data_IF_781343005384
#
_entry.id   IF_781343005384
#
_cell.length_a   1.000
_cell.length_b   1.000
_cell.length_c   1.000
_cell.angle_alpha   90.00
_cell.angle_beta   90.00
_cell.angle_gamma   90.00
#
_symmetry.space_group_name_H-M   'P 1'
#
loop_
_entity.id
_entity.type
_entity.pdbx_description
1 polymer ?
#
# COMPACT_ATOMS: atom_id res chain seq x y z
N UNK A 1 -24.79 14.08 -2.61
CA UNK A 1 -24.31 13.91 -4.52
C UNK A 1 -22.84 13.85 -4.17
N UNK A 2 -21.68 15.30 -4.01
CA UNK A 2 -20.53 15.03 -3.61
C UNK A 2 -19.67 14.09 -3.29
N UNK A 3 -20.14 13.60 -1.89
CA UNK A 3 -19.72 12.38 -1.21
C UNK A 3 -19.65 11.10 -1.96
N UNK A 4 -21.04 10.88 -2.23
CA UNK A 4 -21.18 9.62 -3.23
C UNK A 4 -20.26 9.24 -4.50
N UNK A 5 -20.32 10.75 -5.16
CA UNK A 5 -19.16 10.58 -6.58
C UNK A 5 -17.87 10.81 -6.33
N UNK A 6 -17.28 10.85 -4.87
CA UNK A 6 -16.36 10.89 -4.08
C UNK A 6 -16.17 9.04 -4.28
N UNK A 7 -16.63 8.46 -3.25
CA UNK A 7 -16.84 6.64 -2.88
C UNK A 7 -16.66 5.99 -4.13
N UNK A 8 -17.53 6.31 -5.22
CA UNK A 8 -17.31 5.76 -6.63
C UNK A 8 -16.28 6.31 -7.37
N UNK A 9 -15.77 7.02 -7.09
CA UNK A 9 -13.92 7.42 -7.69
C UNK A 9 -12.97 6.40 -7.49
N UNK A 10 -13.21 6.39 -5.78
CA UNK A 10 -12.12 5.55 -5.16
C UNK A 10 -12.75 4.24 -5.77
N UNK A 11 -13.64 4.19 -5.32
CA UNK A 11 -14.14 2.04 -6.36
C UNK A 11 -13.09 2.08 -7.55
N UNK A 12 -13.69 2.97 -8.11
CA UNK A 12 -12.93 3.00 -9.40
C UNK A 12 -11.80 2.79 -9.92
N UNK A 13 -11.04 3.67 -9.31
CA UNK A 13 -9.14 3.22 -8.68
C UNK A 13 -9.35 2.10 -8.15
N UNK A 14 -9.37 1.81 -7.61
CA UNK A 14 -9.14 0.56 -6.88
C UNK A 14 -9.65 -0.75 -7.68
N UNK A 15 -10.41 -0.62 -8.34
CA UNK A 15 -10.32 -1.52 -9.24
C UNK A 15 -9.58 -1.48 -10.79
N UNK A 16 -9.40 -0.34 -11.15
CA UNK A 16 -7.73 0.11 -11.90
C UNK A 16 -6.51 -0.80 -11.37
N UNK A 17 -6.43 -0.41 -10.10
CA UNK A 17 -5.12 -0.74 -9.58
C UNK A 17 -5.26 -2.25 -9.37
N UNK A 18 -6.05 -2.51 -8.41
CA UNK A 18 -6.12 -4.22 -8.72
C UNK A 18 -6.16 -5.33 -10.22
N UNK A 19 -6.57 -4.64 -10.84
CA UNK A 19 -6.13 -5.15 -12.22
C UNK A 19 -4.77 -4.81 -13.00
N UNK A 20 -4.46 -3.34 -12.64
CA UNK A 20 -3.15 -3.33 -13.16
C UNK A 20 -2.06 -4.48 -11.67
N UNK A 21 -2.16 -4.71 -11.00
CA UNK A 21 -1.48 -5.60 -10.19
C UNK A 21 -1.24 -6.99 -10.86
N UNK A 22 -2.74 -7.52 -10.55
CA UNK A 22 -3.18 -8.88 -11.37
C UNK A 22 -2.28 -8.93 -13.11
N UNK A 23 -2.21 -7.92 -13.65
CA UNK A 23 -1.91 -7.74 -14.79
C UNK A 23 -0.27 -7.77 -14.59
N UNK A 24 0.23 -7.27 -14.33
CA UNK A 24 1.88 -7.83 -14.15
C UNK A 24 2.50 -8.74 -13.07
N UNK A 25 1.55 -9.45 -12.34
CA UNK A 25 1.88 -10.67 -11.69
C UNK A 25 1.66 -11.61 -12.80
N UNK A 26 0.49 -11.71 -13.97
CA UNK A 26 0.94 -12.66 -14.88
C UNK A 26 1.85 -11.98 -15.70
N UNK A 27 2.33 -11.46 -16.29
CA UNK A 27 3.64 -11.08 -16.68
C UNK A 27 4.78 -12.12 -16.15
N UNK A 28 4.23 -11.48 -15.30
CA UNK A 28 6.07 -12.13 -14.28
C UNK A 28 5.82 -13.91 -14.30
N UNK A 29 4.58 -14.40 -14.02
CA UNK A 29 4.61 -15.50 -14.20
C UNK A 29 4.69 -16.29 -15.64
N UNK A 30 4.24 -15.65 -16.85
CA UNK A 30 4.83 -16.10 -17.77
C UNK A 30 6.33 -15.86 -18.28
N UNK A 31 6.39 -14.77 -17.85
CA UNK A 31 8.14 -14.87 -17.94
C UNK A 31 9.25 -15.79 -17.20
N UNK A 32 8.57 -15.94 -15.97
CA UNK A 32 9.08 -16.93 -15.45
C UNK A 32 9.30 -18.22 -15.98
N UNK A 33 8.06 -18.60 -16.23
CA UNK A 33 8.15 -19.83 -17.10
C UNK A 33 8.58 -19.96 -18.15
N UNK A 34 8.93 -18.62 -19.20
CA UNK A 34 9.89 -18.55 -20.03
C UNK A 34 11.21 -18.78 -19.96
N UNK A 35 11.50 -18.04 -18.75
CA UNK A 35 13.04 -18.46 -18.40
C UNK A 35 13.69 -19.41 -18.05
N UNK A 36 12.57 -20.56 -17.45
CA UNK A 36 12.73 -21.86 -17.07
C UNK A 36 13.07 -22.91 -18.36
N UNK A 37 12.30 -22.50 -19.09
CA UNK A 37 12.15 -22.65 -20.63
C UNK A 37 13.57 -22.82 -21.33
N UNK A 38 14.15 -21.30 -21.06
CA UNK A 38 15.02 -21.34 -22.29
C UNK A 38 16.34 -21.56 -21.44
N UNK A 39 16.92 -21.84 -19.95
CA UNK A 39 18.06 -21.89 -18.92
C UNK A 39 18.85 -20.92 -19.38
N UNK A 40 18.76 -19.82 -20.16
CA UNK A 40 20.16 -18.70 -19.88
C UNK A 40 20.20 -17.60 -19.34
N UNK A 41 18.83 -17.28 -18.51
CA UNK A 41 18.91 -16.49 -17.31
C UNK A 41 18.11 -16.81 -15.97
N UNK A 42 18.98 -16.93 -14.62
CA UNK A 42 18.46 -17.46 -13.71
C UNK A 42 17.34 -15.78 -13.05
N UNK A 43 16.21 -15.84 -13.58
CA UNK A 43 15.23 -14.69 -13.10
C UNK A 43 14.84 -15.73 -11.81
N UNK A 44 15.52 -15.59 -10.99
CA UNK A 44 15.01 -16.56 -9.42
C UNK A 44 14.36 -15.46 -8.86
N UNK A 45 13.91 -16.09 -8.19
CA UNK A 45 12.76 -14.54 -7.33
C UNK A 45 13.75 -13.93 -6.33
N UNK A 46 14.76 -14.28 -6.13
CA UNK A 46 15.63 -13.90 -5.13
C UNK A 46 16.68 -12.77 -5.80
N UNK A 47 16.81 -12.82 -6.95
CA UNK A 47 17.92 -11.83 -7.96
C UNK A 47 16.65 -10.34 -8.16
N UNK A 48 15.20 -11.09 -8.12
CA UNK A 48 14.01 -9.97 -8.61
C UNK A 48 13.77 -9.29 -7.28
N UNK A 49 13.86 -9.64 -6.23
CA UNK A 49 14.27 -8.77 -4.71
C UNK A 49 15.09 -7.67 -4.74
N UNK A 50 16.23 -8.40 -4.61
CA UNK A 50 17.74 -7.58 -5.03
C UNK A 50 17.78 -6.47 -5.86
N UNK A 51 17.35 -7.00 -7.21
CA UNK A 51 17.18 -5.73 -8.15
C UNK A 51 15.99 -4.48 -7.86
N UNK A 52 14.76 -5.14 -7.56
CA UNK A 52 13.56 -3.84 -7.16
C UNK A 52 14.16 -3.33 -5.82
N UNK A 53 14.70 -4.27 -4.94
CA UNK A 53 15.15 -3.41 -3.90
C UNK A 53 15.74 -2.01 -4.11
N UNK A 54 16.82 -2.73 -4.49
CA UNK A 54 17.94 -1.46 -5.32
C UNK A 54 17.54 -0.62 -5.94
N UNK A 55 16.54 -0.69 -6.84
CA UNK A 55 16.00 0.09 -7.61
C UNK A 55 15.07 1.53 -7.01
N UNK A 56 14.22 1.16 -5.62
CA UNK A 56 13.23 1.36 -4.90
C UNK A 56 14.33 2.18 -3.60
N UNK A 57 15.04 2.08 -3.30
CA UNK A 57 15.97 2.33 -2.42
C UNK A 57 16.86 3.84 -3.64
N UNK A 58 17.44 3.27 -4.17
CA UNK A 58 18.11 4.33 -4.78
C UNK A 58 17.15 5.64 -5.94
N UNK A 59 15.62 5.14 -5.97
CA UNK A 59 14.28 5.93 -6.11
C UNK A 59 14.14 6.80 -5.16
N UNK A 60 14.52 6.54 -3.69
CA UNK A 60 13.83 7.01 -2.48
C UNK A 60 12.79 6.88 -2.49
N UNK A 61 11.96 5.64 -2.73
CA UNK A 61 10.63 5.28 -3.03
C UNK A 61 10.29 4.14 -2.02
N UNK A 62 11.21 3.28 -1.17
CA UNK A 62 11.03 2.33 -0.79
C UNK A 62 9.94 2.00 0.28
N UNK A 63 9.35 3.13 0.56
CA UNK A 63 8.41 3.38 1.69
C UNK A 63 6.80 2.95 1.14
N UNK A 64 6.57 3.16 0.38
CA UNK A 64 5.75 3.06 -0.93
C UNK A 64 5.42 1.52 -0.74
N UNK A 65 6.37 0.28 -0.45
CA UNK A 65 5.74 -1.20 0.22
C UNK A 65 5.01 -1.57 1.07
N UNK A 66 4.69 -0.41 2.07
CA UNK A 66 4.09 -0.75 2.68
C UNK A 66 2.58 -0.69 2.68
N UNK A 67 1.38 -1.83 3.19
CA UNK A 67 0.30 -1.77 2.83
C UNK A 67 -0.46 -1.99 4.26
N UNK A 68 -1.84 -2.20 4.29
CA UNK A 68 -2.50 -2.70 5.70
C UNK A 68 -1.84 -4.05 5.88
N UNK A 69 -1.62 -3.63 7.49
CA UNK A 69 -2.18 -2.91 8.40
C UNK A 69 -1.22 -1.77 8.77
N UNK A 70 -0.50 -1.40 8.66
CA UNK A 70 0.57 0.00 8.25
C UNK A 70 -0.03 1.39 7.82
N UNK A 71 -0.78 0.92 6.69
CA UNK A 71 -1.39 2.34 6.05
C UNK A 71 -3.14 2.38 6.19
N UNK A 72 -3.53 3.06 6.83
CA UNK A 72 -5.39 3.49 7.15
C UNK A 72 -5.01 5.06 6.54
N UNK A 73 -5.93 4.90 5.61
CA UNK A 73 -6.70 6.48 4.94
C UNK A 73 -7.79 6.66 5.21
N UNK A 74 -8.32 8.02 5.94
CA UNK A 74 -9.85 8.18 5.57
C UNK A 74 -10.04 8.80 4.88
N UNK A 75 -11.35 9.22 4.46
CA UNK A 75 -12.18 9.85 3.64
C UNK A 75 -11.91 11.45 3.48
N UNK A 76 -11.42 12.39 3.45
CA UNK A 76 -11.54 13.61 3.52
C UNK A 76 -11.84 14.13 1.44
N UNK A 77 -12.88 14.87 1.83
CA UNK A 77 -13.30 15.30 0.47
C UNK A 77 -12.43 16.68 -0.11
N UNK A 78 -11.46 16.69 0.40
CA UNK A 78 -10.38 18.14 -0.26
C UNK A 78 -9.66 17.21 -1.11
N UNK A 79 -9.30 15.59 -0.29
CA UNK A 79 -7.90 14.63 -0.97
C UNK A 79 -9.01 13.69 -2.07
N UNK A 80 -10.00 13.54 -1.79
CA UNK A 80 -10.63 12.24 -3.04
C UNK A 80 -10.14 12.41 -4.61
N UNK A 81 -10.45 13.48 -5.16
CA UNK A 81 -9.88 13.54 -6.71
C UNK A 81 -8.36 13.88 -7.08
N UNK A 82 -7.79 14.25 -5.87
CA UNK A 82 -6.06 14.27 -6.16
C UNK A 82 -5.42 13.19 -5.71
N UNK A 83 -4.98 13.19 -7.43
CA UNK A 83 -3.53 11.89 -7.08
C UNK A 83 -2.22 12.95 -7.59
N UNK A 84 -1.53 12.93 -6.33
CA UNK A 84 0.02 13.68 -6.62
C UNK A 84 0.61 12.97 -7.49
N UNK A 85 1.64 13.55 -8.21
CA UNK A 85 2.55 12.94 -8.68
C UNK A 85 3.68 13.03 -8.04
N UNK A 86 4.63 11.94 -8.13
CA UNK A 86 5.72 12.00 -7.46
C UNK A 86 6.80 13.58 -7.06
N UNK A 87 6.53 14.32 -8.53
CA UNK A 87 7.07 15.67 -8.61
C UNK A 87 6.47 16.51 -8.67
N UNK A 88 5.34 16.55 -7.95
CA UNK A 88 3.91 17.41 -8.18
C UNK A 88 3.91 18.51 -8.74
N UNK A 89 4.22 17.87 -10.26
CA UNK A 89 4.01 18.72 -11.40
C UNK A 89 2.79 19.15 -11.47
N UNK A 90 2.07 20.41 -12.22
CA UNK A 90 1.00 20.70 -12.53
C UNK A 90 1.41 20.80 -14.40
N UNK A 91 0.14 20.48 -14.98
CA UNK A 91 0.10 20.59 -16.31
C UNK A 91 0.77 21.61 -16.62
N UNK A 92 0.12 23.02 -16.18
CA UNK A 92 0.60 24.17 -16.90
C UNK A 92 2.68 24.70 -16.43
N UNK A 93 2.50 23.35 -16.25
CA UNK A 93 4.93 23.18 -15.83
C UNK A 93 5.46 22.72 -17.13
N UNK A 94 4.07 22.25 -18.32
CA UNK A 94 4.86 21.73 -19.91
C UNK A 94 4.19 20.95 -19.84
N UNK A 95 3.68 20.07 -20.89
CA UNK A 95 2.72 18.48 -21.02
C UNK A 95 3.85 17.45 -21.50
N UNK A 96 5.47 17.79 -21.66
CA UNK A 96 6.27 16.93 -21.43
C UNK A 96 6.46 16.87 -20.16
N UNK A 97 6.96 17.46 -19.44
CA UNK A 97 7.58 17.51 -18.15
C UNK A 97 6.55 17.21 -17.14
N UNK A 98 5.06 16.97 -17.67
CA UNK A 98 4.12 16.52 -16.84
C UNK A 98 3.93 15.14 -17.17
N UNK A 99 3.82 14.77 -18.45
CA UNK A 99 3.87 13.15 -19.20
C UNK A 99 5.03 12.61 -18.60
N UNK A 100 6.50 13.14 -18.37
CA UNK A 100 7.20 12.08 -17.87
C UNK A 100 7.57 11.84 -16.43
N UNK A 101 6.58 12.79 -15.43
CA UNK A 101 6.27 13.08 -14.19
C UNK A 101 5.35 11.58 -13.63
N UNK A 102 4.38 11.85 -14.65
CA UNK A 102 3.41 10.76 -14.97
C UNK A 102 3.85 9.45 -15.14
N UNK A 103 4.97 9.09 -15.82
CA UNK A 103 5.40 8.05 -16.52
C UNK A 103 6.22 7.72 -15.16
N UNK A 104 7.05 8.56 -14.54
CA UNK A 104 8.07 7.90 -13.24
C UNK A 104 6.89 7.71 -12.37
N UNK A 105 6.24 8.25 -12.14
CA UNK A 105 5.22 7.42 -10.86
C UNK A 105 4.49 6.67 -10.79
N UNK A 106 4.27 6.31 -11.95
CA UNK A 106 3.58 5.01 -12.42
C UNK A 106 4.78 3.15 -12.22
N UNK A 107 5.98 3.55 -12.88
CA UNK A 107 6.72 2.90 -12.66
C UNK A 107 7.43 2.97 -11.46
N UNK A 108 7.25 3.27 -10.32
CA UNK A 108 7.52 3.09 -9.00
C UNK A 108 6.30 1.62 -8.58
N UNK A 109 5.54 2.15 -8.47
CA UNK A 109 4.17 0.85 -8.55
C UNK A 109 4.45 -0.53 -9.22
N UNK A 110 5.19 -0.68 -10.04
CA UNK A 110 5.47 -1.28 -10.90
C UNK A 110 6.51 -2.44 -10.31
N UNK A 111 7.70 -1.77 -10.14
CA UNK A 111 8.91 -2.64 -9.54
C UNK A 111 8.30 -2.69 -7.84
N UNK A 112 7.35 -2.17 -6.99
CA UNK A 112 6.93 -2.71 -5.89
C UNK A 112 6.10 -3.54 -5.94
N UNK A 113 5.55 -3.69 -7.19
CA UNK A 113 4.48 -5.03 -7.38
C UNK A 113 5.60 -6.37 -7.58
N UNK A 114 6.41 -6.23 -8.48
CA UNK A 114 7.41 -7.07 -8.85
C UNK A 114 8.20 -7.61 -7.42
N UNK A 115 8.50 -6.92 -6.69
CA UNK A 115 8.84 -6.80 -5.31
C UNK A 115 8.06 -8.22 -3.98
N UNK A 116 6.74 -7.36 -4.37
CA UNK A 116 5.89 -8.20 -3.71
C UNK A 116 5.43 -9.27 -4.30
N UNK A 117 5.41 -9.92 -5.50
CA UNK A 117 5.39 -10.85 -6.37
C UNK A 117 6.93 -11.81 -6.14
N UNK A 118 7.68 -11.48 -5.80
CA UNK A 118 8.81 -12.51 -5.73
C UNK A 118 8.94 -12.93 -4.29
N UNK A 119 8.86 -11.87 -3.24
CA UNK A 119 8.24 -12.72 -1.60
C UNK A 119 7.55 -13.58 -1.69
N UNK A 120 6.51 -12.58 -2.54
CA UNK A 120 5.24 -14.44 -2.35
C UNK A 120 5.54 -15.61 -3.08
N UNK A 121 5.94 -15.23 -4.01
CA UNK A 121 6.59 -16.73 -4.76
C UNK A 121 7.40 -17.58 -3.45
N UNK A 122 8.05 -17.06 -3.26
CA UNK A 122 9.26 -17.77 -1.96
C UNK A 122 8.75 -17.93 -0.58
N UNK A 123 7.23 -17.50 -0.79
CA UNK A 123 6.87 -18.05 0.50
C UNK A 123 5.96 -19.20 0.41
N UNK A 124 5.41 -19.52 -1.20
CA UNK A 124 4.45 -19.75 -1.70
C UNK A 124 5.15 -21.67 -1.80
N UNK A 125 6.46 -21.38 -1.78
CA UNK A 125 7.76 -22.15 -2.43
C UNK A 125 8.00 -22.96 -1.01
N UNK A 126 8.16 -22.16 -0.01
CA UNK A 126 9.07 -22.96 1.48
C UNK A 126 7.56 -22.98 2.80
N UNK A 127 6.81 -22.47 2.21
CA UNK A 127 5.57 -22.41 4.21
C UNK A 127 4.91 -23.34 3.22
N UNK A 128 4.61 -24.20 3.76
CA UNK A 128 3.45 -25.72 3.81
C UNK A 128 2.86 -25.73 2.44
N UNK A 129 3.81 -25.71 1.21
CA UNK A 129 3.25 -25.88 0.15
C UNK A 129 2.02 -27.27 -0.57
N UNK A 130 2.33 -28.02 0.17
CA UNK A 130 1.49 -29.21 0.13
C UNK A 130 0.10 -29.11 1.06
N UNK A 131 0.06 -27.70 2.09
CA UNK A 131 -1.38 -27.87 2.61
C UNK A 131 -1.63 -26.03 2.59
N UNK A 132 -2.19 -25.70 1.81
CA UNK A 132 -2.19 -24.38 1.52
C UNK A 132 -3.22 -23.74 2.55
N UNK A 133 -4.19 -24.35 3.39
CA UNK A 133 -4.87 -24.33 4.59
C UNK A 133 -3.72 -23.88 5.78
N UNK A 134 -3.17 -24.76 6.15
CA UNK A 134 -1.96 -24.13 6.78
C UNK A 134 -1.05 -23.38 6.63
N UNK A 135 -0.74 -23.49 5.34
CA UNK A 135 0.41 -22.35 4.98
C UNK A 135 -0.48 -20.58 5.15
N UNK A 136 -1.30 -20.69 4.72
CA UNK A 136 -2.78 -19.55 5.12
C UNK A 136 -2.64 -19.06 6.33
N UNK A 137 -3.00 -19.93 7.81
CA UNK A 137 -3.18 -19.66 9.13
C UNK A 137 -2.07 -19.25 9.80
N UNK A 138 -0.68 -20.03 9.33
CA UNK A 138 0.87 -19.88 9.48
C UNK A 138 0.89 -17.90 8.81
N UNK A 139 0.72 -17.74 7.74
CA UNK A 139 0.94 -16.60 7.40
C UNK A 139 0.09 -15.03 8.01
N UNK A 140 -0.78 -15.53 8.16
CA UNK A 140 -1.85 -14.46 8.71
C UNK A 140 -1.15 -14.79 10.22
N UNK A 141 -1.09 -15.28 11.28
CA UNK A 141 -0.73 -15.48 12.35
C UNK A 141 0.64 -14.52 12.45
N UNK A 142 1.64 -15.11 11.46
CA UNK A 142 3.02 -14.27 11.48
C UNK A 142 3.09 -12.80 11.16
N UNK A 143 2.45 -12.34 10.07
CA UNK A 143 1.58 -11.21 9.29
C UNK A 143 1.42 -10.48 10.67
N UNK A 144 0.28 -10.76 11.51
CA UNK A 144 -0.30 -10.29 12.59
C UNK A 144 0.70 -9.87 13.69
N UNK A 145 1.75 -10.98 14.06
CA UNK A 145 2.88 -11.16 15.06
C UNK A 145 3.83 -10.02 15.01
N UNK A 146 3.92 -9.98 13.43
CA UNK A 146 5.12 -9.18 13.25
C UNK A 146 4.39 -7.61 12.92
N UNK A 147 3.63 -7.61 12.26
CA UNK A 147 2.62 -6.58 12.15
C UNK A 147 2.72 -5.24 13.79
N UNK A 148 2.22 -5.94 15.02
CA UNK A 148 2.41 -5.98 16.43
C UNK A 148 3.51 -5.80 17.11
N UNK A 149 4.80 -5.94 16.66
CA UNK A 149 6.36 -6.17 16.82
C UNK A 149 6.21 -4.71 16.54
N UNK A 150 6.34 -4.60 14.73
CA UNK A 150 6.27 -3.32 14.77
C UNK A 150 5.65 -1.38 14.70
N UNK A 151 4.28 -2.41 15.65
CA UNK A 151 3.56 -1.46 16.09
C UNK A 151 4.40 -0.91 17.80
N UNK A 152 4.55 -1.87 18.24
CA UNK A 152 5.61 -1.92 19.72
C UNK A 152 7.03 -1.19 19.52
N UNK A 153 7.76 -1.27 18.25
CA UNK A 153 9.07 -0.59 18.23
C UNK A 153 8.95 0.60 17.28
N UNK A 154 7.91 0.85 16.83
CA UNK A 154 7.99 1.96 16.34
C UNK A 154 8.50 3.13 17.04
N UNK A 155 8.47 3.79 18.17
CA UNK A 155 8.68 4.42 18.96
C UNK A 155 10.52 4.38 19.27
N UNK A 156 11.33 3.14 19.74
CA UNK A 156 12.21 2.97 19.61
C UNK A 156 13.05 3.03 18.35
N UNK A 157 12.46 2.36 17.37
CA UNK A 157 13.34 2.64 16.02
C UNK A 157 13.28 4.59 15.18
N UNK A 158 11.90 5.00 15.67
CA UNK A 158 11.63 7.13 15.82
C UNK A 158 13.39 6.92 16.64
N UNK A 159 13.80 6.60 17.92
CA UNK A 159 15.00 7.13 18.46
C UNK A 159 15.93 6.71 17.19
N UNK A 160 16.46 5.35 17.33
CA UNK A 160 17.14 5.04 16.52
C UNK A 160 17.76 5.89 15.24
N UNK A 161 16.36 6.57 14.77
CA UNK A 161 16.32 7.21 13.40
C UNK A 161 16.73 8.60 13.55
N UNK A 162 16.61 9.43 14.88
CA UNK A 162 17.05 10.61 14.86
C UNK A 162 18.56 10.75 15.39
N UNK A 163 18.80 9.64 15.78
CA UNK A 163 20.75 9.59 16.36
C UNK A 163 21.92 10.08 15.73
N UNK A 164 21.82 9.25 14.72
CA UNK A 164 23.04 9.04 13.60
C UNK A 164 22.64 10.48 12.09
N UNK A 165 23.92 10.02 11.36
CA UNK A 165 23.98 11.21 10.38
C UNK A 165 22.60 10.25 9.19
N UNK A 166 22.97 10.89 8.23
CA UNK A 166 21.64 10.66 6.98
C UNK A 166 21.59 9.50 6.36
N UNK A 167 22.74 9.13 6.20
CA UNK A 167 23.13 7.73 5.14
C UNK A 167 22.06 6.69 6.26
N UNK A 168 22.68 6.53 7.89
CA UNK A 168 22.46 5.51 8.62
C UNK A 168 20.49 6.01 8.91
N UNK A 169 19.91 6.96 8.67
CA UNK A 169 18.61 7.32 8.86
C UNK A 169 17.82 6.61 7.70
N UNK A 170 18.12 6.88 6.56
CA UNK A 170 17.96 5.73 5.12
C UNK A 170 18.24 4.64 5.58
N UNK A 171 18.89 4.00 6.08
CA UNK A 171 19.33 2.28 6.19
C UNK A 171 18.18 1.83 7.10
N UNK A 172 18.34 2.77 8.24
CA UNK A 172 17.04 2.30 9.27
C UNK A 172 15.82 2.13 9.12
N UNK A 173 15.14 3.15 8.61
CA UNK A 173 13.59 3.28 7.61
C UNK A 173 13.71 2.28 7.12
N UNK A 174 14.69 1.98 6.20
CA UNK A 174 14.58 1.05 4.66
C UNK A 174 14.19 -0.22 5.54
N UNK A 175 15.18 -1.06 6.53
CA UNK A 175 15.31 -2.24 7.28
C UNK A 175 13.86 -2.70 7.88
N UNK A 176 13.38 -0.94 8.88
CA UNK A 176 11.94 -1.21 8.89
C UNK A 176 11.13 -1.40 8.47
N UNK A 177 10.77 -0.72 6.80
CA UNK A 177 10.21 -0.75 5.71
C UNK A 177 10.47 -2.33 5.00
N UNK A 178 11.27 -2.64 5.18
CA UNK A 178 11.13 -4.15 5.02
C UNK A 178 10.74 -5.47 6.11
N UNK A 179 10.95 -4.97 7.05
CA UNK A 179 9.88 -5.83 7.80
C UNK A 179 8.55 -5.95 7.77
N UNK A 180 8.17 -4.38 7.89
CA UNK A 180 6.51 -4.20 7.63
C UNK A 180 6.11 -4.48 5.94
N UNK A 181 7.12 -4.84 5.20
CA UNK A 181 6.85 -5.65 4.00
C UNK A 181 6.58 -6.84 4.24
N UNK A 182 7.25 -7.29 4.50
CA UNK A 182 7.01 -8.47 4.91
C UNK A 182 5.85 -9.05 5.99
N UNK A 183 5.55 -8.54 6.62
CA UNK A 183 4.29 -8.09 7.60
C UNK A 183 3.03 -8.37 6.61
N UNK A 184 3.02 -7.25 6.05
CA UNK A 184 1.66 -7.19 4.94
C UNK A 184 1.94 -8.01 4.06
N UNK A 185 2.85 -8.83 3.39
CA UNK A 185 2.95 -9.71 2.46
C UNK A 185 2.07 -11.07 3.25
N UNK A 186 2.20 -11.61 4.50
CA UNK A 186 1.97 -12.70 4.99
C UNK A 186 0.62 -12.05 5.45
N UNK A 187 -0.16 -11.11 5.99
CA UNK A 187 -1.33 -11.12 5.96
C UNK A 187 -2.26 -11.04 4.83
N UNK A 188 -1.69 -10.42 3.49
CA UNK A 188 -2.55 -10.36 2.27
C UNK A 188 -2.82 -11.95 1.82
N UNK A 189 -1.02 -12.86 1.67
CA UNK A 189 -1.18 -14.21 1.35
C UNK A 189 -2.07 -14.90 1.71
N UNK A 190 -2.30 -15.05 3.38
CA UNK A 190 -3.13 -16.56 4.43
C UNK A 190 -4.50 -15.38 3.55
N UNK A 191 -5.18 -14.32 3.97
CA UNK A 191 -6.38 -13.74 3.88
C UNK A 191 -6.94 -14.31 2.43
N UNK A 192 -5.65 -13.85 1.09
CA UNK A 192 -6.29 -14.48 -0.18
C UNK A 192 -6.40 -15.98 -0.14
N UNK A 193 -5.58 -16.83 0.28
CA UNK A 193 -5.49 -17.91 0.39
C UNK A 193 -6.95 -18.56 0.53
N UNK A 194 -7.35 -18.22 1.67
CA UNK A 194 -8.73 -18.09 2.70
C UNK A 194 -9.62 -18.21 1.88
N UNK A 195 -9.97 -16.72 1.37
CA UNK A 195 -10.60 -16.16 0.45
C UNK A 195 -10.93 -16.78 -0.32
N UNK A 196 -9.87 -17.77 -1.47
CA UNK A 196 -9.97 -18.49 -2.76
C UNK A 196 -10.71 -19.82 -2.18
N UNK A 197 -10.21 -20.64 -0.77
CA UNK A 197 -10.62 -21.56 -0.43
C UNK A 197 -12.43 -21.86 0.28
N UNK A 198 -12.91 -20.46 0.98
CA UNK A 198 -14.04 -20.51 1.70
C UNK A 198 -14.99 -19.98 0.25
N UNK A 199 -14.68 -18.38 -0.55
CA UNK A 199 -15.60 -18.22 -1.54
C UNK A 199 -15.67 -18.48 -2.68
N UNK A 200 -14.25 -18.86 -3.13
CA UNK A 200 -13.94 -19.53 -4.31
C UNK A 200 -14.54 -18.35 -5.73
N UNK A 201 -14.85 -19.41 -6.78
CA UNK A 201 -15.47 -18.21 -7.85
C UNK A 201 -16.86 -18.54 -8.20
N UNK A 202 -17.52 -18.17 -6.83
CA UNK A 202 -19.05 -17.76 -6.77
C UNK A 202 -18.98 -16.41 -7.03
N UNK A 203 -19.47 -15.87 -8.13
CA UNK A 203 -20.22 -14.88 -8.89
C UNK A 203 -20.92 -14.10 -7.36
N UNK A 204 -22.00 -14.92 -7.92
CA UNK A 204 -22.93 -13.83 -6.88
C UNK A 204 -22.47 -13.96 -5.29
N UNK A 205 -21.92 -15.18 -4.63
CA UNK A 205 -21.28 -14.32 -3.32
C UNK A 205 -20.13 -13.27 -3.25
N UNK A 206 -19.17 -13.30 -4.82
CA UNK A 206 -18.18 -12.52 -4.66
C UNK A 206 -19.07 -10.50 -4.80
N UNK A 207 -19.75 -10.36 -5.84
CA UNK A 207 -20.58 -9.26 -5.40
C UNK A 207 -20.86 -9.16 -4.30
N UNK A 208 -21.98 -9.76 -3.58
CA UNK A 208 -22.32 -9.39 -2.26
C UNK A 208 -21.46 -9.28 -0.98
N UNK A 209 -19.78 -10.06 -1.14
CA UNK A 209 -18.91 -9.60 -0.39
C UNK A 209 -18.15 -8.72 -0.39
N UNK A 210 -18.10 -8.27 -1.45
CA UNK A 210 -17.75 -7.04 -2.36
C UNK A 210 -17.91 -5.43 -1.89
N UNK A 211 -19.68 -5.94 -2.37
CA UNK A 211 -20.33 -4.58 -1.82
C UNK A 211 -20.90 -4.53 -0.30
N UNK A 212 -20.84 -5.50 0.40
CA UNK A 212 -20.80 -5.48 1.89
C UNK A 212 -19.60 -5.05 2.46
N UNK A 213 -18.12 -5.54 2.02
CA UNK A 213 -17.06 -4.26 2.48
C UNK A 213 -17.00 -3.44 2.10
N UNK A 214 -17.21 -2.56 0.82
CA UNK A 214 -17.57 -1.58 0.38
C UNK A 214 -18.28 -0.54 1.42
N UNK A 215 -19.80 -0.97 1.74
CA UNK A 215 -20.94 -0.48 2.65
C UNK A 215 -20.13 -0.18 3.85
N UNK A 216 -19.42 -1.07 4.15
CA UNK A 216 -18.53 -1.37 5.68
C UNK A 216 -17.18 -0.57 5.51
N UNK A 217 -16.43 -0.16 4.72
CA UNK A 217 -15.81 0.76 4.86
C UNK A 217 -16.28 2.56 4.32
N UNK A 218 -17.43 2.47 3.95
CA UNK A 218 -17.79 4.02 3.55
C UNK A 218 -18.51 4.32 5.13
N UNK A 219 -19.36 3.20 6.07
CA UNK A 219 -19.69 3.63 7.67
C UNK A 219 -18.12 3.95 8.40
N UNK A 220 -17.11 3.20 8.14
CA UNK A 220 -16.07 3.40 8.62
C UNK A 220 -15.26 5.20 8.26
N UNK A 221 -15.80 5.20 7.22
CA UNK A 221 -14.69 6.59 6.44
C UNK A 221 -13.46 5.91 6.23
N UNK A 222 -12.99 4.84 5.47
CA UNK A 222 -11.89 4.50 4.99
C UNK A 222 -12.07 3.75 3.67
N UNK A 223 -12.94 4.40 2.95
CA UNK A 223 -13.00 4.06 1.16
C UNK A 223 -11.70 4.78 0.47
N UNK A 224 -11.35 5.49 0.93
CA UNK A 224 -9.91 5.94 0.19
C UNK A 224 -8.70 4.83 0.33
N UNK A 225 -8.85 4.49 1.61
CA UNK A 225 -7.36 3.03 1.64
C UNK A 225 -7.74 2.50 1.07
N UNK A 226 -8.49 1.76 -0.29
CA UNK A 226 -8.66 1.06 -1.18
C UNK A 226 -7.99 1.67 -2.38
N UNK A 227 -7.60 2.97 -2.46
CA UNK A 227 -7.44 3.97 -3.58
C UNK A 227 -6.04 4.30 -3.12
N UNK A 228 -4.72 3.71 -4.04
CA UNK A 228 -3.48 4.25 -3.76
C UNK A 228 -3.80 5.59 -4.08
N UNK A 229 -2.76 6.36 -3.25
CA UNK A 229 -2.46 7.84 -3.53
C UNK A 229 -1.47 7.93 -3.80
N UNK A 230 -1.13 8.07 -5.24
CA UNK A 230 0.53 8.64 -5.43
C UNK A 230 1.38 7.92 -5.03
N UNK A 231 2.73 8.26 -5.22
CA UNK A 231 4.12 8.08 -4.57
C UNK A 231 4.35 8.54 -3.62
N UNK A 232 5.06 8.10 -2.73
CA UNK A 232 5.41 9.16 -1.73
C UNK A 232 6.69 8.76 -1.62
N UNK A 233 7.38 9.94 -1.96
CA UNK A 233 9.53 10.24 -1.42
C UNK A 233 9.74 10.14 -0.29
N UNK A 234 10.59 8.98 -0.30
CA UNK A 234 11.37 8.88 1.21
C UNK A 234 11.58 10.29 2.07
N UNK A 235 11.01 10.60 2.81
CA UNK A 235 11.47 11.93 3.79
C UNK A 235 10.40 12.94 3.77
N UNK A 236 9.25 12.79 2.28
CA UNK A 236 7.91 13.15 2.25
C UNK A 236 6.81 12.69 3.80
N UNK A 237 6.89 13.43 4.35
CA UNK A 237 6.00 12.95 5.84
C UNK A 237 4.82 13.20 5.46
N UNK A 238 3.74 11.85 5.44
CA UNK A 238 2.03 12.31 6.06
C UNK A 238 1.91 12.83 7.28
N UNK A 239 2.78 13.95 7.92
CA UNK A 239 2.67 14.61 8.95
C UNK A 239 2.93 14.39 10.04
N UNK A 240 3.79 12.40 10.30
CA UNK A 240 4.04 11.80 11.82
C UNK A 240 5.13 11.63 11.76
N UNK A 241 6.37 12.19 10.91
CA UNK A 241 7.97 11.90 10.80
C UNK A 241 7.59 10.74 9.96
N UNK A 242 9.25 10.23 9.35
CA UNK A 242 9.36 9.30 8.53
C UNK A 242 9.85 7.76 9.14
N UNK A 243 9.31 7.72 10.44
CA UNK A 243 9.45 6.28 10.83
C UNK A 243 7.93 5.97 11.41
N UNK A 244 7.19 7.11 11.97
CA UNK A 244 6.12 6.60 12.46
C UNK A 244 4.56 6.44 11.25
N UNK A 245 3.95 5.08 11.67
CA UNK A 245 3.55 4.50 10.67
C UNK A 245 1.84 4.92 10.56
N UNK A 246 1.46 5.68 9.49
CA UNK A 246 0.57 6.34 9.03
C UNK A 246 -0.78 5.33 9.14
N UNK A 247 -1.09 5.10 10.65
CA UNK A 247 -2.24 4.65 11.13
C UNK A 247 -2.86 5.81 11.91
N UNK A 248 -3.49 7.02 11.02
CA UNK A 248 -4.03 8.20 11.56
C UNK A 248 -5.28 7.96 12.02
N UNK A 249 -6.22 6.84 11.76
CA UNK A 249 -7.66 6.92 11.73
C UNK A 249 -7.95 7.85 12.95
N UNK A 250 -7.75 7.41 13.67
CA UNK A 250 -8.91 8.46 15.17
C UNK A 250 -8.38 9.27 15.13
N UNK A 251 -6.48 9.67 14.97
CA UNK A 251 -6.56 10.81 14.91
C UNK A 251 -7.63 12.53 13.44
N UNK A 252 -7.07 11.77 12.42
CA UNK A 252 -7.97 12.46 11.38
C UNK A 252 -9.29 12.37 11.50
N UNK A 253 -10.18 11.33 12.08
CA UNK A 253 -11.74 11.62 13.07
C UNK A 253 -11.84 12.68 13.86
N UNK A 254 -10.88 12.61 14.54
CA UNK A 254 -10.82 13.67 15.46
C UNK A 254 -10.86 14.96 15.25
N UNK A 255 -9.76 15.21 14.66
CA UNK A 255 -9.50 16.57 13.83
C UNK A 255 -10.44 16.69 12.74
N UNK A 256 -11.56 15.97 11.88
CA UNK A 256 -12.68 16.30 11.10
C UNK A 256 -13.82 16.75 11.81
N UNK A 257 -13.85 16.20 12.92
CA UNK A 257 -14.97 16.60 13.89
C UNK A 257 -14.73 17.75 14.44
N UNK A 258 -13.38 18.05 14.96
CA UNK A 258 -13.23 18.81 15.99
C UNK A 258 -13.50 20.67 14.79
N UNK A 259 -13.09 20.48 13.15
CA UNK A 259 -13.17 21.66 12.14
C UNK A 259 -14.83 21.45 12.19
N UNK A 260 -14.86 20.45 11.86
CA UNK A 260 -16.54 20.46 11.78
C UNK A 260 -17.42 21.87 12.84
N UNK A 261 -17.15 21.31 13.75
CA UNK A 261 -17.40 22.15 15.28
C UNK A 261 -16.97 23.65 14.84
N UNK A 262 -15.71 23.97 14.48
CA UNK A 262 -14.78 25.61 14.26
C UNK A 262 -15.92 26.28 13.21
N UNK A 263 -16.20 24.76 12.39
CA UNK A 263 -17.43 25.90 11.20
C UNK A 263 -18.79 26.44 11.33
N UNK A 264 -19.10 25.56 12.20
CA UNK A 264 -20.62 25.69 13.08
C UNK A 264 -20.54 26.80 14.25
N UNK A 265 -19.30 27.08 14.80
CA UNK A 265 -19.55 27.73 15.83
C UNK A 265 -19.43 28.86 14.77
N UNK A 266 -18.24 29.59 14.16
CA UNK A 266 -18.42 30.75 13.15
C UNK A 266 -19.63 30.45 12.37
N UNK A 267 -19.97 30.00 11.63
CA UNK A 267 -21.03 30.51 11.11
C UNK A 267 -22.80 30.88 11.70
N UNK A 268 -22.77 30.16 13.11
CA UNK A 268 -23.57 30.85 14.00
C UNK A 268 -23.05 32.42 14.60
N UNK A 269 -21.94 32.56 14.58
CA UNK A 269 -21.59 34.00 15.06
C UNK A 269 -21.52 35.03 14.02
N UNK A 270 -21.80 34.60 12.87
CA UNK A 270 -22.07 35.78 11.24
C UNK A 270 -23.44 35.58 11.26
N UNK A 271 -24.52 35.31 12.09
CA UNK A 271 -25.56 35.58 11.77
C UNK A 271 -26.36 36.50 12.88
N UNK A 272 -25.38 36.76 13.89
CA UNK A 272 -26.06 37.42 15.14
C UNK A 272 -25.25 39.23 14.67
#
# INVERSE_FOLDING_TARGET
>A
MRIIVSKFHALLIATTCISYWRGVWKFLDIAATISETNHDIPITPLFDIAQNSIILMISKTFVNNMSVPFVVMTDQLENSFHIPTIFKRKRNDGTLKFFFDCLYTNLIPFFMICLWRSFWVIIDANVFPNNPMTSAYISITTGYTLSLFCFMSESFIENLYNERCDEYKFFVRDVFTVVCLFASINVWRGLWIVFDAYIGNRNGVLFLVNGLAWKFLMILNCTSSISPKGVLKDGEDLGNGPIRLPILYFQQIFKSVKLQSEFIDQSNSTKL
#
